data_IF_863810353687
#
_entry.id   IF_863810353687
#
_cell.length_a   1.000
_cell.length_b   1.000
_cell.length_c   1.000
_cell.angle_alpha   90.00
_cell.angle_beta   90.00
_cell.angle_gamma   90.00
#
_symmetry.space_group_name_H-M   'P 1'
#
loop_
_entity.id
_entity.type
_entity.pdbx_description
1 polymer ?
#
# COMPACT_ATOMS: atom_id res chain seq x y z
N UNK A 1 12.84 -5.39 28.66
CA UNK A 1 13.70 -5.14 27.35
C UNK A 1 12.83 -5.94 26.82
N UNK A 2 12.93 -5.33 25.62
CA UNK A 2 11.53 -5.53 24.49
C UNK A 2 12.51 -6.44 23.21
N UNK A 3 13.63 -5.58 23.34
CA UNK A 3 14.82 -5.77 22.26
C UNK A 3 15.95 -7.26 22.76
N UNK A 4 16.12 -7.95 21.73
CA UNK A 4 17.28 -8.77 22.00
C UNK A 4 18.46 -8.45 22.58
N UNK A 5 19.14 -8.96 23.23
CA UNK A 5 20.27 -8.20 23.74
C UNK A 5 21.09 -8.22 22.13
N UNK A 6 21.57 -9.54 21.93
CA UNK A 6 22.61 -9.52 20.54
C UNK A 6 21.86 -8.64 19.53
N UNK A 7 20.43 -8.06 19.27
CA UNK A 7 20.44 -6.99 18.36
C UNK A 7 21.20 -5.86 18.82
N UNK A 8 20.71 -5.43 19.96
CA UNK A 8 21.23 -4.28 20.78
C UNK A 8 23.06 -3.84 20.84
N UNK A 9 23.68 -5.24 20.72
CA UNK A 9 25.17 -5.48 20.86
C UNK A 9 25.56 -5.03 19.05
N UNK A 10 24.25 -5.78 18.31
CA UNK A 10 25.25 -5.79 16.77
C UNK A 10 25.02 -4.81 16.32
N UNK A 11 23.83 -3.79 16.83
CA UNK A 11 23.69 -2.42 16.73
C UNK A 11 24.79 -1.34 17.25
N UNK A 12 25.37 -1.38 18.07
CA UNK A 12 26.11 -1.00 19.05
C UNK A 12 27.73 -1.38 18.11
N UNK A 13 28.00 -2.19 17.37
CA UNK A 13 29.14 -3.05 17.02
C UNK A 13 28.88 -2.36 15.37
N UNK A 14 27.87 -1.86 14.87
CA UNK A 14 27.93 -1.09 13.50
C UNK A 14 28.03 0.28 13.37
N UNK A 15 27.64 0.34 14.55
CA UNK A 15 27.72 1.99 14.49
C UNK A 15 29.19 2.45 15.34
N UNK A 16 30.20 1.60 15.79
CA UNK A 16 31.26 1.99 16.03
C UNK A 16 32.31 1.63 14.82
N UNK A 17 32.02 0.61 14.00
CA UNK A 17 32.34 -0.07 12.58
C UNK A 17 32.22 0.84 11.57
N UNK A 18 31.41 1.03 11.17
CA UNK A 18 30.69 1.98 10.03
C UNK A 18 29.83 3.31 10.91
N UNK A 19 30.55 4.13 11.83
CA UNK A 19 30.46 5.44 12.41
C UNK A 19 30.07 6.27 11.16
N UNK A 20 30.65 6.38 9.84
CA UNK A 20 30.22 7.29 8.84
C UNK A 20 28.75 7.25 8.29
N UNK A 21 28.46 6.06 7.99
CA UNK A 21 27.60 5.59 7.63
C UNK A 21 26.12 5.53 8.18
N UNK A 22 26.16 5.29 10.03
CA UNK A 22 25.36 6.00 10.89
C UNK A 22 25.29 7.02 11.09
N UNK A 23 26.53 8.07 11.20
CA UNK A 23 26.03 9.46 11.12
C UNK A 23 25.44 10.15 10.69
N UNK A 24 25.73 9.56 8.98
CA UNK A 24 24.93 10.63 7.72
C UNK A 24 23.80 9.84 7.99
N UNK A 25 22.96 9.02 8.54
CA UNK A 25 21.34 8.73 8.57
C UNK A 25 21.30 9.23 9.77
N UNK A 26 21.57 9.13 10.81
CA UNK A 26 21.30 10.38 11.94
C UNK A 26 21.24 11.66 11.90
N UNK A 27 22.15 12.23 11.09
CA UNK A 27 22.54 13.24 10.89
C UNK A 27 21.47 14.08 10.31
N UNK A 28 20.81 12.96 8.65
CA UNK A 28 20.34 13.40 7.66
C UNK A 28 18.70 13.71 8.35
N UNK A 29 18.33 13.07 9.29
CA UNK A 29 16.76 12.81 9.90
C UNK A 29 16.74 14.01 10.83
N UNK A 30 17.86 14.39 11.34
CA UNK A 30 18.06 15.85 12.63
C UNK A 30 18.11 17.03 11.73
N UNK A 31 18.50 16.66 10.14
CA UNK A 31 18.47 17.77 9.14
C UNK A 31 17.16 18.25 8.87
N UNK A 32 16.26 17.31 9.30
CA UNK A 32 14.67 17.35 8.33
C UNK A 32 14.17 18.91 8.95
N UNK A 33 14.97 19.53 10.18
CA UNK A 33 14.51 20.71 11.18
C UNK A 33 12.89 20.69 11.75
N UNK A 34 12.95 18.85 12.10
CA UNK A 34 11.31 18.51 12.76
C UNK A 34 12.12 17.87 14.22
N UNK A 35 11.16 18.35 14.88
CA UNK A 35 11.75 17.90 16.70
C UNK A 35 10.75 16.34 17.26
N UNK A 36 10.05 16.03 15.94
CA UNK A 36 8.95 15.30 16.34
C UNK A 36 9.06 14.62 14.58
N UNK A 37 9.41 13.21 14.53
CA UNK A 37 9.08 12.68 12.79
C UNK A 37 8.09 11.38 12.55
N UNK A 38 7.19 11.25 12.46
CA UNK A 38 6.68 10.29 11.98
C UNK A 38 6.77 9.09 10.95
N UNK A 39 6.52 8.09 10.92
CA UNK A 39 7.30 6.48 10.18
C UNK A 39 7.16 7.15 8.81
N UNK A 40 6.08 7.65 8.05
CA UNK A 40 5.89 7.99 7.10
C UNK A 40 7.53 8.93 6.35
N UNK A 41 7.88 9.87 7.43
CA UNK A 41 8.46 11.27 7.27
C UNK A 41 10.41 10.15 7.39
N UNK A 42 10.00 9.42 8.13
CA UNK A 42 11.66 8.83 8.47
C UNK A 42 11.63 7.39 7.06
N UNK A 43 10.77 7.01 6.53
CA UNK A 43 10.83 6.53 5.05
C UNK A 43 10.91 7.05 4.26
N UNK A 44 10.68 8.43 3.95
CA UNK A 44 10.87 9.39 3.13
C UNK A 44 12.57 9.63 2.66
N UNK A 45 12.25 10.04 4.53
CA UNK A 45 14.08 10.52 4.34
C UNK A 45 15.08 9.35 4.11
N UNK A 46 14.82 8.40 4.58
CA UNK A 46 15.71 6.64 3.88
C UNK A 46 15.67 6.94 2.97
N UNK A 47 14.62 6.56 1.94
CA UNK A 47 14.36 6.58 0.23
C UNK A 47 15.43 7.81 -0.45
N UNK A 48 15.25 8.94 0.01
CA UNK A 48 16.69 9.97 -0.83
C UNK A 48 17.92 10.03 -0.07
N UNK A 49 18.10 9.06 1.27
CA UNK A 49 19.61 9.14 1.21
C UNK A 49 19.73 8.12 0.41
N UNK A 50 19.01 6.80 0.09
CA UNK A 50 19.86 6.06 -0.66
C UNK A 50 19.47 6.68 -2.38
N UNK A 51 18.51 6.93 -2.33
CA UNK A 51 18.92 7.72 -4.11
C UNK A 51 20.30 8.57 -4.40
N UNK A 52 20.42 9.35 -3.35
CA UNK A 52 21.79 9.91 -3.50
C UNK A 52 22.94 9.32 -3.62
N UNK A 53 23.07 7.65 -3.56
CA UNK A 53 23.78 6.77 -3.89
C UNK A 53 25.07 6.28 -3.12
N UNK A 54 24.64 7.23 -1.93
CA UNK A 54 25.84 6.62 -0.50
C UNK A 54 25.46 6.45 0.18
N UNK A 55 25.70 4.85 0.01
CA UNK A 55 25.48 3.93 1.18
C UNK A 55 23.95 3.22 1.60
N UNK A 56 23.54 2.76 0.53
CA UNK A 56 22.06 1.66 1.21
C UNK A 56 22.09 0.84 2.01
N UNK A 57 21.45 0.85 3.52
CA UNK A 57 21.42 0.41 4.48
C UNK A 57 21.33 -0.88 4.78
N UNK A 58 21.22 -1.33 2.94
CA UNK A 58 20.38 -2.73 3.52
C UNK A 58 21.24 -3.97 3.58
N UNK A 59 20.75 -5.00 4.72
CA UNK A 59 21.13 -6.03 5.55
C UNK A 59 21.94 -5.56 6.88
N UNK A 60 22.30 -4.18 7.39
CA UNK A 60 22.02 -3.47 8.43
C UNK A 60 21.52 -3.67 9.35
N UNK A 61 22.08 -4.02 11.02
CA UNK A 61 21.15 -3.96 12.43
C UNK A 61 20.53 -2.10 11.69
N UNK A 62 20.68 -1.13 11.46
CA UNK A 62 20.31 0.15 11.44
C UNK A 62 19.47 0.52 10.39
N UNK A 63 19.18 -0.60 9.62
CA UNK A 63 18.07 -1.10 8.41
C UNK A 63 17.37 -1.18 9.38
N UNK A 64 16.95 -2.57 9.85
CA UNK A 64 15.71 -2.98 11.22
C UNK A 64 15.65 -2.09 11.91
N UNK A 65 16.63 -0.44 12.50
CA UNK A 65 15.83 0.01 13.60
C UNK A 65 14.86 0.82 12.74
N UNK A 66 15.25 1.48 11.37
CA UNK A 66 14.59 2.22 10.51
C UNK A 66 13.60 1.61 10.25
N UNK A 67 13.31 0.37 9.56
CA UNK A 67 12.24 -0.10 9.03
C UNK A 67 10.98 -0.69 10.44
N UNK A 68 11.56 -0.26 11.36
CA UNK A 68 10.38 -0.59 12.42
C UNK A 68 10.14 0.76 13.48
N UNK A 69 10.67 1.94 12.99
CA UNK A 69 10.13 3.23 13.55
C UNK A 69 8.62 3.54 13.25
N UNK A 70 8.06 3.82 14.32
CA UNK A 70 6.68 4.98 14.03
C UNK A 70 7.02 6.24 14.37
N UNK A 71 7.88 6.22 15.39
CA UNK A 71 8.20 7.77 15.72
C UNK A 71 9.16 7.94 16.14
N UNK A 72 9.96 9.16 16.14
CA UNK A 72 11.45 9.62 16.59
C UNK A 72 11.16 10.94 16.66
N UNK A 73 11.62 11.26 18.35
CA UNK A 73 11.79 12.68 18.67
C UNK A 73 13.39 12.69 18.45
N UNK A 74 13.36 13.80 18.05
CA UNK A 74 15.04 14.41 18.02
C UNK A 74 15.08 15.59 18.73
N UNK A 75 15.75 16.06 19.90
CA UNK A 75 16.26 16.64 20.57
C UNK A 75 18.35 16.86 21.00
N UNK A 76 18.69 18.08 20.02
CA UNK A 76 19.97 18.31 19.38
C UNK A 76 20.28 16.97 19.32
N UNK A 77 21.93 16.17 20.58
CA UNK A 77 22.23 14.95 19.53
C UNK A 77 21.38 14.24 20.04
N UNK A 78 20.54 13.81 20.69
CA UNK A 78 19.53 12.20 21.07
C UNK A 78 18.39 12.09 19.76
N UNK A 79 18.69 11.12 19.92
CA UNK A 79 17.20 10.64 18.43
C UNK A 79 16.41 9.62 19.60
N UNK A 80 15.38 9.48 19.80
CA UNK A 80 14.72 8.54 20.39
C UNK A 80 13.74 8.14 19.62
N UNK A 81 13.47 6.43 19.66
CA UNK A 81 12.70 6.30 18.72
C UNK A 81 11.56 5.18 19.18
N UNK A 82 10.38 5.27 18.68
CA UNK A 82 9.36 4.25 19.06
C UNK A 82 9.60 3.31 18.21
N UNK A 83 9.81 2.16 18.25
CA UNK A 83 10.51 0.77 17.38
C UNK A 83 8.88 -0.35 17.80
N UNK A 84 7.96 -0.31 16.10
CA UNK A 84 7.24 -1.42 16.61
C UNK A 84 8.12 -2.98 16.09
N UNK A 85 8.58 -3.78 17.50
CA UNK A 85 9.36 -4.62 16.77
C UNK A 85 8.50 -6.25 16.46
N UNK A 86 7.45 -5.90 16.61
CA UNK A 86 6.03 -7.32 16.34
C UNK A 86 5.02 -6.91 16.69
N UNK A 87 3.76 -7.51 16.04
CA UNK A 87 2.00 -6.84 16.17
C UNK A 87 2.23 -6.76 17.94
N UNK A 88 1.51 -5.62 18.70
CA UNK A 88 1.71 -5.58 19.89
C UNK A 88 2.70 -5.32 20.88
N UNK A 89 3.89 -5.12 19.96
CA UNK A 89 5.13 -5.05 20.73
C UNK A 89 6.21 -3.65 20.38
N UNK A 90 5.69 -2.95 21.26
CA UNK A 90 6.82 -1.44 21.30
C UNK A 90 7.67 -2.14 21.90
N UNK A 91 9.14 -1.22 21.52
CA UNK A 91 10.36 -0.87 22.30
C UNK A 91 10.56 0.58 21.89
N UNK A 92 11.40 0.59 23.19
CA UNK A 92 12.21 2.24 22.61
C UNK A 92 13.60 2.44 22.95
N UNK A 93 14.41 3.22 21.70
CA UNK A 93 15.71 3.14 21.74
C UNK A 93 15.76 4.84 21.94
N UNK A 94 17.15 5.34 22.36
CA UNK A 94 17.98 6.40 22.11
C UNK A 94 19.10 5.87 21.70
N UNK A 95 19.21 6.92 20.88
CA UNK A 95 20.43 7.16 20.10
C UNK A 95 21.43 8.71 20.26
N UNK A 96 22.55 8.44 20.51
CA UNK A 96 23.36 10.03 20.76
C UNK A 96 24.23 9.43 19.00
N UNK A 97 23.96 10.46 18.59
CA UNK A 97 23.91 11.14 16.92
C UNK A 97 26.01 11.09 17.35
N UNK A 98 26.37 11.76 18.29
CA UNK A 98 27.94 12.26 18.56
C UNK A 98 28.56 11.34 18.51
N UNK A 99 27.87 10.83 20.44
CA UNK A 99 28.66 9.27 20.71
C UNK A 99 28.76 8.12 20.42
N UNK A 100 27.70 8.19 19.09
CA UNK A 100 27.51 6.78 18.74
C UNK A 100 26.97 5.87 19.19
N UNK A 101 25.82 5.77 20.72
CA UNK A 101 25.55 4.90 21.15
C UNK A 101 24.02 4.69 21.52
N UNK A 102 23.76 3.54 21.46
CA UNK A 102 22.40 2.95 21.43
C UNK A 102 21.88 1.97 22.79
N UNK A 103 20.83 3.09 23.25
CA UNK A 103 20.24 2.12 24.67
C UNK A 103 19.13 1.54 24.77
N UNK A 104 18.43 0.96 24.51
CA UNK A 104 17.04 0.92 25.33
C UNK A 104 16.50 1.34 26.12
N UNK A 105 15.39 2.51 25.90
CA UNK A 105 14.55 3.49 27.29
C UNK A 105 13.11 3.07 27.80
N UNK A 106 12.85 2.86 28.66
CA UNK A 106 11.44 2.48 29.05
C UNK A 106 10.77 3.28 28.69
N UNK A 107 9.20 3.27 28.05
CA UNK A 107 8.33 3.46 27.69
C UNK A 107 7.79 4.96 28.43
N UNK A 108 8.34 5.23 29.66
CA UNK A 108 7.85 6.26 30.68
C UNK A 108 8.50 6.98 30.42
N UNK A 109 9.98 6.82 29.90
CA UNK A 109 10.74 8.03 29.95
C UNK A 109 10.93 8.51 28.14
N UNK A 110 10.51 7.64 26.95
CA UNK A 110 10.25 7.99 25.94
C UNK A 110 9.02 9.33 25.70
N UNK A 111 7.68 8.91 26.89
CA UNK A 111 6.65 9.65 27.09
C UNK A 111 6.60 11.25 27.39
N UNK A 112 7.70 10.75 28.33
CA UNK A 112 8.25 12.31 29.07
C UNK A 112 8.81 13.52 28.46
N UNK A 113 10.06 12.56 27.50
CA UNK A 113 10.40 13.27 26.53
C UNK A 113 10.09 14.13 25.62
N UNK A 114 8.74 13.32 24.85
CA UNK A 114 7.81 13.83 23.77
C UNK A 114 6.89 14.47 24.74
N UNK A 115 6.43 14.71 26.00
CA UNK A 115 6.09 16.03 26.85
C UNK A 115 6.37 16.81 27.06
N UNK A 116 7.65 16.70 27.41
CA UNK A 116 8.74 18.00 27.15
C UNK A 116 8.91 18.83 26.36
N UNK A 117 8.84 17.83 25.15
CA UNK A 117 8.73 18.84 23.91
C UNK A 117 7.72 19.57 23.35
N UNK A 118 6.32 18.96 23.89
CA UNK A 118 5.52 19.90 23.83
C UNK A 118 4.86 21.24 24.67
N UNK A 119 5.33 20.26 25.75
CA UNK A 119 5.54 21.57 26.75
C UNK A 119 6.31 23.04 26.62
N UNK A 120 7.66 22.44 26.69
CA UNK A 120 8.38 23.92 26.15
C UNK A 120 7.97 24.85 25.51
N UNK A 121 7.42 24.34 24.02
CA UNK A 121 7.12 25.05 23.01
C UNK A 121 5.96 26.18 23.72
N UNK A 122 5.05 26.05 24.84
CA UNK A 122 4.51 26.97 25.06
C UNK A 122 4.28 28.05 25.39
N UNK A 123 6.06 28.60 25.98
CA UNK A 123 6.32 29.52 26.49
C UNK A 123 6.71 31.04 24.79
N UNK A 124 6.65 30.11 24.06
CA UNK A 124 7.04 31.15 22.76
C UNK A 124 5.46 31.10 21.94
N UNK A 125 4.60 32.12 21.73
CA UNK A 125 3.61 32.47 21.44
C UNK A 125 3.63 32.52 19.49
N UNK A 126 4.83 31.77 18.82
CA UNK A 126 5.61 32.29 17.98
C UNK A 126 5.44 30.94 16.77
N UNK A 127 4.94 29.76 17.62
CA UNK A 127 4.98 28.15 17.00
C UNK A 127 3.39 27.72 17.04
N UNK A 128 2.36 28.35 17.10
CA UNK A 128 0.85 27.36 17.11
C UNK A 128 1.25 26.51 15.36
N UNK A 129 1.04 25.63 15.90
CA UNK A 129 1.03 24.44 14.78
C UNK A 129 -0.59 25.15 13.83
N UNK A 130 -0.34 26.06 13.30
CA UNK A 130 -1.36 26.66 12.05
C UNK A 130 -1.46 25.27 11.40
N UNK A 131 -2.62 24.14 11.78
CA UNK A 131 -2.62 23.12 10.27
C UNK A 131 -3.95 23.83 9.58
N UNK A 132 -3.45 24.54 8.74
CA UNK A 132 -4.33 24.72 7.42
C UNK A 132 -5.50 23.87 7.14
N UNK A 133 -6.57 23.66 8.07
CA UNK A 133 -7.44 22.78 7.75
C UNK A 133 -8.25 23.28 6.23
N UNK A 134 -8.60 24.44 6.00
CA UNK A 134 -9.62 25.24 5.13
C UNK A 134 -9.04 24.38 3.62
N UNK A 135 -8.04 23.41 3.46
CA UNK A 135 -8.20 22.51 2.29
C UNK A 135 -9.24 21.41 2.83
N UNK A 136 -9.35 21.35 3.70
CA UNK A 136 -10.18 20.01 3.82
C UNK A 136 -11.67 20.43 4.80
N UNK A 137 -11.96 21.83 4.65
CA UNK A 137 -13.21 22.03 5.07
C UNK A 137 -13.76 22.52 4.09
N UNK A 138 -13.45 22.84 2.94
CA UNK A 138 -14.11 23.65 2.00
C UNK A 138 -14.13 22.23 0.89
N UNK A 139 -15.31 21.22 0.66
CA UNK A 139 -15.83 20.41 -0.14
C UNK A 139 -14.81 19.99 -1.51
N UNK A 140 -13.76 21.08 -1.66
CA UNK A 140 -13.00 20.81 -2.65
C UNK A 140 -11.96 21.39 -3.18
N UNK A 141 -10.75 21.05 -2.64
CA UNK A 141 -9.24 21.22 -3.03
C UNK A 141 -9.47 21.87 -4.50
N UNK A 142 -9.01 23.41 -4.38
CA UNK A 142 -9.21 24.14 -5.97
C UNK A 142 -7.93 23.44 -6.01
N UNK A 143 -7.76 22.95 -7.18
CA UNK A 143 -6.90 22.07 -8.13
C UNK A 143 -5.21 23.61 -8.35
N UNK A 144 -4.48 23.54 -7.83
CA UNK A 144 -3.73 24.92 -8.49
C UNK A 144 -2.80 24.09 -8.73
N UNK A 145 -2.11 23.06 -9.29
CA UNK A 145 -1.73 22.16 -10.23
C UNK A 145 -1.89 21.21 -11.23
N UNK A 146 -2.55 21.70 -12.11
CA UNK A 146 -2.85 20.66 -13.31
C UNK A 146 -1.69 19.99 -14.04
N UNK A 147 -1.01 19.69 -13.23
CA UNK A 147 0.08 18.81 -14.11
C UNK A 147 0.26 17.70 -13.14
N UNK A 148 -0.38 16.47 -14.02
CA UNK A 148 -0.09 14.71 -14.05
C UNK A 148 -1.56 14.80 -13.46
N UNK A 149 -2.20 13.64 -14.01
CA UNK A 149 -3.23 12.61 -14.17
C UNK A 149 -2.54 11.35 -12.88
N UNK A 150 -1.51 11.12 -12.61
CA UNK A 150 -1.00 10.34 -11.95
C UNK A 150 -1.09 10.90 -10.16
N UNK A 151 -1.10 12.26 -9.35
CA UNK A 151 -1.42 12.95 -8.52
C UNK A 151 -2.76 12.81 -8.06
N UNK A 152 -3.60 11.64 -8.40
CA UNK A 152 -4.80 11.79 -8.22
C UNK A 152 -5.27 10.38 -7.42
N UNK A 153 -4.78 9.54 -7.43
CA UNK A 153 -4.67 8.55 -6.30
C UNK A 153 -4.02 8.92 -5.44
N UNK A 154 -2.48 9.66 -5.06
CA UNK A 154 -2.28 9.91 -4.20
C UNK A 154 -2.32 10.57 -3.26
N UNK A 155 -3.22 11.75 -4.31
CA UNK A 155 -4.46 12.68 -3.21
C UNK A 155 -5.38 11.77 -2.97
N UNK A 156 -6.16 10.55 -3.64
CA UNK A 156 -7.23 10.10 -2.80
C UNK A 156 -6.56 9.03 -1.18
N UNK A 157 -5.51 9.05 -1.69
CA UNK A 157 -4.66 7.77 -0.19
C UNK A 157 -4.17 8.78 0.54
N UNK A 158 -3.68 9.66 0.52
CA UNK A 158 -3.45 10.87 1.69
C UNK A 158 -5.02 11.42 1.80
N UNK A 159 -6.47 11.85 1.30
CA UNK A 159 -7.04 12.11 2.08
C UNK A 159 -7.88 10.56 2.88
N UNK A 160 -8.21 9.62 2.46
CA UNK A 160 -8.46 8.41 2.45
C UNK A 160 -7.74 8.20 4.17
N UNK A 161 -6.26 8.24 4.10
CA UNK A 161 -5.45 8.37 5.72
C UNK A 161 -5.61 9.26 6.47
N UNK A 162 -5.97 10.26 6.02
CA UNK A 162 -6.14 11.59 6.99
C UNK A 162 -7.99 11.11 7.52
N UNK A 163 -8.88 10.75 6.91
CA UNK A 163 -9.74 10.02 7.59
C UNK A 163 -9.99 9.05 8.50
N UNK A 164 -8.79 8.38 8.45
CA UNK A 164 -8.76 7.11 9.05
C UNK A 164 -7.96 8.03 10.59
N UNK A 165 -6.99 8.61 10.47
CA UNK A 165 -6.61 9.57 11.48
C UNK A 165 -7.95 10.32 12.23
N UNK A 166 -8.34 11.27 11.68
CA UNK A 166 -9.19 12.14 12.08
C UNK A 166 -10.62 11.68 13.14
N UNK A 167 -10.88 10.86 13.41
CA UNK A 167 -11.64 9.89 14.16
C UNK A 167 -11.48 9.14 14.77
N UNK A 168 -11.37 9.09 15.70
CA UNK A 168 -11.20 7.19 16.58
C UNK A 168 -12.29 6.04 16.16
N UNK A 169 -11.66 5.68 15.60
CA UNK A 169 -12.56 4.24 15.24
C UNK A 169 -13.40 4.42 14.07
N UNK A 170 -13.38 5.62 13.59
CA UNK A 170 -14.59 5.32 12.41
C UNK A 170 -14.14 5.36 11.20
N UNK A 171 -12.67 5.59 10.88
CA UNK A 171 -11.48 5.09 9.84
C UNK A 171 -11.60 3.72 9.61
N UNK A 172 -11.28 3.02 10.94
CA UNK A 172 -11.13 1.36 11.10
C UNK A 172 -12.36 0.63 10.55
N UNK A 173 -13.55 1.39 10.74
CA UNK A 173 -14.96 1.09 10.80
C UNK A 173 -15.23 0.93 8.66
N UNK A 174 -14.88 2.57 8.71
CA UNK A 174 -14.85 2.24 6.97
C UNK A 174 -14.16 1.39 6.26
N UNK A 175 -12.80 1.07 7.03
CA UNK A 175 -11.98 0.12 6.20
C UNK A 175 -12.64 -1.50 6.27
N UNK A 176 -13.51 -1.51 7.92
CA UNK A 176 -14.12 -2.88 7.70
C UNK A 176 -15.10 -3.14 6.62
N UNK A 177 -16.07 -2.11 6.49
CA UNK A 177 -17.18 -2.56 5.81
C UNK A 177 -16.73 -2.40 4.37
N UNK A 178 -15.92 -1.85 3.85
CA UNK A 178 -15.09 -1.56 2.88
C UNK A 178 -14.69 -2.83 2.23
N UNK A 179 -14.13 -4.16 3.28
CA UNK A 179 -13.25 -4.97 3.09
C UNK A 179 -14.84 -6.36 3.31
N UNK A 180 -15.84 -5.85 3.49
CA UNK A 180 -17.27 -6.84 3.61
C UNK A 180 -17.65 -6.91 2.31
N UNK A 181 -17.60 -5.48 1.74
CA UNK A 181 -18.56 -5.25 0.38
C UNK A 181 -18.13 -6.53 -1.21
N UNK A 182 -16.65 -6.94 -0.91
CA UNK A 182 -15.77 -7.48 -2.05
C UNK A 182 -16.80 -8.96 -2.50
N UNK A 183 -17.17 -8.79 -3.42
CA UNK A 183 -17.60 -10.06 -4.56
C UNK A 183 -16.86 -10.60 -5.27
N UNK A 184 -17.08 -11.24 -6.14
CA UNK A 184 -16.75 -11.77 -7.14
C UNK A 184 -18.28 -12.82 -8.05
N UNK A 185 -19.26 -12.38 -8.79
CA UNK A 185 -20.23 -13.35 -8.52
C UNK A 185 -20.85 -13.52 -7.47
N UNK A 186 -21.00 -15.17 -7.25
CA UNK A 186 -21.77 -14.84 -5.64
C UNK A 186 -20.66 -15.53 -4.71
N UNK A 187 -19.70 -15.36 -4.88
CA UNK A 187 -18.20 -15.87 -4.44
C UNK A 187 -18.50 -14.26 -3.30
N UNK A 188 -18.12 -14.61 -2.04
CA UNK A 188 -17.26 -13.54 -1.19
C UNK A 188 -16.16 -13.37 -0.90
N UNK A 189 -15.33 -12.53 -0.83
CA UNK A 189 -14.13 -12.01 -0.62
C UNK A 189 -13.59 -11.36 0.22
N UNK A 190 -12.76 -11.37 0.75
CA UNK A 190 -11.94 -11.03 1.67
C UNK A 190 -12.60 -11.21 3.31
N UNK A 191 -13.48 -10.75 3.67
CA UNK A 191 -14.16 -10.89 4.71
C UNK A 191 -15.46 -11.05 4.85
N UNK A 192 -15.92 -12.88 5.43
CA UNK A 192 -17.34 -13.06 5.65
C UNK A 192 -18.07 -12.30 6.55
N UNK A 193 -19.07 -12.73 6.74
CA UNK A 193 -20.29 -11.83 8.46
C UNK A 193 -19.76 -12.47 9.37
N UNK A 194 -18.65 -13.17 9.77
CA UNK A 194 -18.39 -13.85 11.23
C UNK A 194 -17.14 -12.81 11.96
N UNK A 195 -16.89 -11.47 11.13
CA UNK A 195 -16.00 -10.35 11.28
C UNK A 195 -16.94 -9.07 11.49
N UNK A 196 -17.65 -8.72 12.20
CA UNK A 196 -18.49 -7.90 12.52
C UNK A 196 -18.33 -6.33 13.12
N UNK A 197 -17.04 -6.41 13.75
CA UNK A 197 -16.78 -5.42 14.13
C UNK A 197 -15.14 -5.38 14.32
N UNK A 198 -14.36 -4.27 14.71
CA UNK A 198 -12.95 -3.93 14.29
C UNK A 198 -12.56 -4.75 15.57
N UNK A 199 -12.62 -5.12 16.81
CA UNK A 199 -12.48 -5.85 17.51
C UNK A 199 -12.44 -7.25 17.26
N UNK A 200 -13.18 -7.80 16.95
CA UNK A 200 -13.34 -8.93 15.79
C UNK A 200 -12.45 -9.08 14.89
N UNK A 201 -11.98 -8.37 14.63
CA UNK A 201 -10.99 -8.41 13.20
C UNK A 201 -10.07 -8.62 13.76
N UNK A 202 -9.57 -7.50 14.65
CA UNK A 202 -8.19 -7.53 15.20
C UNK A 202 -7.94 -8.88 15.93
N UNK A 203 -8.91 -9.17 16.51
CA UNK A 203 -8.65 -11.01 17.05
C UNK A 203 -8.36 -11.69 15.76
N UNK A 204 -9.48 -11.96 14.86
CA UNK A 204 -9.17 -12.92 13.80
C UNK A 204 -7.89 -12.55 13.09
N UNK A 205 -7.71 -11.11 12.67
CA UNK A 205 -6.45 -11.42 11.99
C UNK A 205 -5.00 -11.65 13.14
N UNK A 206 -4.90 -11.51 14.41
CA UNK A 206 -3.85 -12.37 15.16
C UNK A 206 -3.83 -13.95 15.37
N UNK A 207 -5.30 -14.12 15.14
CA UNK A 207 -5.38 -15.38 15.15
C UNK A 207 -4.46 -16.29 13.98
N UNK A 208 -5.23 -15.83 12.51
CA UNK A 208 -4.69 -16.08 11.76
C UNK A 208 -3.27 -16.16 11.57
N UNK A 209 -2.60 -15.26 11.66
CA UNK A 209 -0.89 -14.94 12.03
C UNK A 209 -0.17 -16.06 12.56
N UNK A 210 -0.92 -15.91 13.84
CA UNK A 210 -0.39 -17.51 14.75
C UNK A 210 -0.16 -18.68 13.86
N UNK A 211 -1.55 -19.17 13.00
CA UNK A 211 -1.55 -20.19 12.41
C UNK A 211 -0.59 -19.98 11.11
N UNK A 212 -0.99 -18.80 10.12
CA UNK A 212 -0.01 -19.14 9.22
C UNK A 212 1.77 -19.28 9.70
N UNK A 213 1.82 -18.40 9.96
CA UNK A 213 3.38 -18.24 11.24
C UNK A 213 3.89 -19.97 11.29
N UNK A 214 2.81 -20.51 11.54
CA UNK A 214 3.06 -22.47 12.31
C UNK A 214 3.10 -23.28 10.70
N UNK A 215 3.09 -22.68 9.24
CA UNK A 215 3.11 -23.51 8.12
C UNK A 215 3.93 -23.13 7.37
N UNK A 216 4.76 -23.99 6.35
CA UNK A 216 5.54 -23.32 5.77
C UNK A 216 4.95 -22.36 4.64
N UNK A 217 5.64 -21.17 4.53
CA UNK A 217 5.31 -20.47 3.96
C UNK A 217 4.42 -20.25 2.01
N UNK A 218 4.97 -21.46 1.65
CA UNK A 218 4.39 -21.62 0.35
C UNK A 218 3.39 -22.57 0.10
N UNK A 219 2.52 -22.85 1.57
CA UNK A 219 1.56 -23.74 1.91
C UNK A 219 0.30 -23.13 1.21
N UNK A 220 -0.33 -23.86 -0.13
CA UNK A 220 -1.39 -22.98 -0.70
C UNK A 220 -2.37 -22.56 0.18
N UNK A 221 -3.14 -21.52 -0.60
CA UNK A 221 -4.33 -21.11 0.19
C UNK A 221 -5.59 -22.29 0.67
N UNK A 222 -5.32 -22.81 -0.18
CA UNK A 222 -6.99 -24.18 -0.35
C UNK A 222 -6.26 -24.81 0.73
N UNK A 223 -5.71 -25.42 1.11
CA UNK A 223 -4.85 -26.21 2.16
C UNK A 223 -5.58 -25.71 3.81
N UNK A 224 -5.30 -24.03 3.51
CA UNK A 224 -5.45 -23.34 5.02
C UNK A 224 -7.16 -22.60 5.34
N UNK A 225 -7.90 -22.58 3.65
CA UNK A 225 -8.73 -22.21 3.55
C UNK A 225 -10.22 -22.65 4.81
N UNK A 226 -9.99 -24.00 5.13
CA UNK A 226 -11.03 -24.27 5.92
C UNK A 226 -10.88 -23.61 7.51
N UNK A 227 -10.12 -23.74 7.94
CA UNK A 227 -9.32 -22.71 9.01
C UNK A 227 -9.49 -21.25 9.29
N UNK A 228 -9.20 -20.84 8.01
CA UNK A 228 -9.18 -19.11 7.85
C UNK A 228 -10.73 -18.78 7.80
N UNK A 229 -11.51 -19.51 7.21
CA UNK A 229 -13.03 -19.46 7.25
C UNK A 229 -13.74 -19.13 8.11
N UNK A 230 -13.35 -20.37 9.28
CA UNK A 230 -13.79 -19.95 10.42
C UNK A 230 -13.56 -18.44 11.31
N UNK A 231 -12.24 -18.18 10.89
CA UNK A 231 -12.00 -16.65 11.96
C UNK A 231 -12.72 -15.14 10.85
N UNK A 232 -13.54 -15.88 9.58
CA UNK A 232 -13.86 -14.47 8.72
C UNK A 232 -13.68 -14.13 7.90
N UNK A 233 -12.27 -15.21 7.61
CA UNK A 233 -11.53 -15.16 6.22
C UNK A 233 -11.93 -15.52 4.77
N UNK A 234 -12.18 -14.90 3.40
CA UNK A 234 -12.46 -15.34 2.67
C UNK A 234 -11.78 -15.22 1.20
N UNK A 235 -11.20 -15.81 -0.09
CA UNK A 235 -10.21 -15.55 -0.62
C UNK A 235 -9.96 -13.83 -1.27
N UNK A 236 -8.65 -13.82 -1.07
CA UNK A 236 -8.40 -12.63 -2.04
C UNK A 236 -7.14 -12.24 -1.06
N UNK A 237 -6.39 -12.22 -0.26
CA UNK A 237 -5.50 -12.19 0.86
C UNK A 237 -4.20 -12.74 0.21
N UNK A 238 -4.06 -13.66 -0.64
CA UNK A 238 -2.65 -14.11 -0.95
C UNK A 238 -2.91 -15.55 -1.54
N UNK A 239 -1.99 -15.85 -2.64
CA UNK A 239 -1.93 -17.61 -3.11
C UNK A 239 -1.65 -18.50 -2.27
N UNK A 240 -0.77 -17.94 -1.30
CA UNK A 240 0.35 -18.80 -0.16
C UNK A 240 -0.01 -18.30 1.18
N UNK A 241 0.84 -19.47 2.25
CA UNK A 241 0.80 -18.92 3.60
C UNK A 241 1.45 -17.42 3.84
N UNK A 242 2.71 -17.01 2.75
CA UNK A 242 3.50 -16.22 3.17
C UNK A 242 3.12 -15.46 2.63
N UNK A 243 2.13 -14.85 1.84
CA UNK A 243 1.93 -13.89 1.25
C UNK A 243 0.38 -13.35 1.95
N UNK A 244 -0.25 -14.22 2.57
CA UNK A 244 -1.19 -14.07 3.41
C UNK A 244 -0.69 -13.66 4.62
N UNK A 245 0.20 -13.79 5.33
CA UNK A 245 0.26 -13.41 6.37
C UNK A 245 1.44 -11.93 6.58
N UNK A 246 2.04 -11.80 5.44
CA UNK A 246 2.33 -10.80 5.05
C UNK A 246 1.48 -9.41 5.05
N UNK A 247 -0.11 -9.69 3.76
CA UNK A 247 -0.57 -8.90 4.36
C UNK A 247 -1.85 -8.79 4.96
N UNK A 248 -2.07 -9.71 5.85
CA UNK A 248 -2.60 -9.57 7.40
C UNK A 248 -1.82 -8.86 8.20
N UNK A 249 -0.66 -8.97 8.22
CA UNK A 249 0.59 -8.40 9.35
C UNK A 249 0.13 -6.45 8.94
N UNK A 250 0.17 -6.15 7.59
CA UNK A 250 0.09 -4.66 7.07
C UNK A 250 -1.22 -4.28 7.25
N UNK A 251 -2.36 -5.29 7.28
CA UNK A 251 -3.61 -4.88 7.34
C UNK A 251 -3.66 -4.52 9.26
N UNK A 252 -3.13 -5.10 10.05
CA UNK A 252 -2.77 -5.36 11.67
C UNK A 252 -1.94 -3.82 11.75
N UNK A 253 -1.03 -3.64 11.00
CA UNK A 253 0.11 -2.08 11.14
C UNK A 253 -1.26 -0.89 10.96
N UNK A 254 -2.15 -1.00 9.58
CA UNK A 254 -3.02 -0.43 9.72
C UNK A 254 -4.01 -0.22 10.28
N UNK A 255 -4.44 -0.68 10.91
CA UNK A 255 -5.09 -1.06 11.96
C UNK A 255 -4.24 -0.36 13.66
N UNK A 256 -3.45 -0.95 13.85
CA UNK A 256 -2.69 0.31 15.03
C UNK A 256 -2.15 1.64 15.16
N UNK A 257 -1.38 1.70 13.47
CA UNK A 257 -0.44 2.52 13.32
C UNK A 257 -0.60 2.91 12.06
N UNK A 258 -1.98 3.63 11.41
CA UNK A 258 -1.97 3.78 10.16
C UNK A 258 -0.95 4.90 9.21
N UNK A 259 -0.86 4.36 8.18
CA UNK A 259 0.17 5.17 7.67
C UNK A 259 -0.45 5.03 5.96
N UNK A 260 -0.44 6.45 5.11
CA UNK A 260 -0.56 6.62 4.00
C UNK A 260 0.14 5.48 2.91
N UNK A 261 1.36 5.05 3.08
CA UNK A 261 1.96 4.08 2.39
C UNK A 261 1.31 2.78 2.51
N UNK A 262 1.29 2.34 3.81
CA UNK A 262 0.83 1.20 4.54
C UNK A 262 -0.60 1.39 3.77
N UNK A 263 -1.50 2.00 3.81
CA UNK A 263 -2.83 1.84 2.80
C UNK A 263 -2.92 1.66 1.28
N UNK A 264 -1.85 2.33 1.14
CA UNK A 264 -1.96 2.21 -0.62
C UNK A 264 -1.08 0.86 -0.72
N UNK A 265 -0.21 0.38 -0.44
CA UNK A 265 0.30 -0.82 -0.61
C UNK A 265 -0.90 -2.25 -0.26
N UNK A 266 -1.61 -2.36 0.80
CA UNK A 266 -3.09 -2.16 1.43
C UNK A 266 -4.41 -2.46 -0.02
N UNK A 267 -4.41 -1.56 -0.57
CA UNK A 267 -5.30 -1.06 -1.24
C UNK A 267 -4.95 -1.82 -2.79
N UNK A 268 -3.91 -1.47 -2.86
CA UNK A 268 -3.23 -2.07 -4.25
C UNK A 268 -3.57 -3.93 -4.63
N UNK A 269 -3.62 -4.29 -3.13
CA UNK A 269 -3.35 -6.13 -3.40
C UNK A 269 -4.87 -6.65 -3.15
N UNK A 270 -5.90 -5.55 -2.92
CA UNK A 270 -6.93 -5.84 -2.76
C UNK A 270 -8.19 -6.14 -4.00
N UNK A 271 -8.34 -7.78 -4.50
CA UNK A 271 -9.17 -8.04 -5.67
C UNK A 271 -10.63 -7.34 -5.85
N UNK A 272 -10.38 -6.09 -6.51
CA UNK A 272 -11.61 -5.36 -7.22
C UNK A 272 -11.92 -5.21 -8.53
N UNK A 273 -11.28 -5.39 -8.95
CA UNK A 273 -11.34 -5.18 -10.82
C UNK A 273 -10.95 -6.34 -11.39
N UNK A 274 -12.24 -7.26 -11.79
CA UNK A 274 -12.32 -8.10 -12.82
C UNK A 274 -12.62 -8.17 -13.96
N UNK A 275 -13.55 -6.63 -14.32
CA UNK A 275 -13.65 -6.69 -15.95
C UNK A 275 -13.38 -5.20 -16.11
N UNK A 276 -12.65 -4.66 -17.52
CA UNK A 276 -12.23 -3.35 -18.15
C UNK A 276 -13.31 -3.27 -19.11
N UNK A 277 -13.77 -2.16 -19.24
CA UNK A 277 -14.26 -1.95 -21.02
C UNK A 277 -13.42 -0.65 -21.60
N UNK A 278 -13.09 -0.96 -22.73
CA UNK A 278 -12.39 0.22 -23.52
C UNK A 278 -13.08 0.46 -24.46
N UNK A 279 -13.43 2.04 -24.54
CA UNK A 279 -14.03 2.56 -25.47
C UNK A 279 -13.48 2.97 -26.47
N UNK A 280 -13.53 2.77 -27.85
CA UNK A 280 -12.21 2.83 -29.12
C UNK A 280 -13.63 3.10 -30.49
N UNK A 281 -14.23 4.14 -30.29
CA UNK A 281 -15.37 4.47 -31.16
C UNK A 281 -15.02 4.72 -32.75
N UNK A 282 -13.73 5.13 -32.87
CA UNK A 282 -13.00 5.59 -33.69
C UNK A 282 -12.70 4.77 -34.75
N UNK A 283 -12.91 5.05 -36.18
CA UNK A 283 -12.14 3.99 -37.35
C UNK A 283 -13.08 2.39 -37.43
N UNK A 284 -11.98 1.89 -38.25
CA UNK A 284 -12.29 0.69 -38.57
C UNK A 284 -11.98 -0.50 -37.39
N UNK A 285 -12.00 -1.09 -35.98
CA UNK A 285 -11.53 -1.58 -35.32
C UNK A 285 -11.46 -3.11 -35.24
N UNK A 286 -10.80 -3.82 -36.30
CA UNK A 286 -10.88 -4.88 -36.48
C UNK A 286 -9.32 -5.85 -35.98
N UNK A 287 -8.88 -7.21 -35.72
CA UNK A 287 -8.01 -7.40 -35.57
C UNK A 287 -7.03 -7.71 -37.11
N UNK A 288 -7.74 -7.40 -38.34
CA UNK A 288 -7.24 -7.98 -39.94
C UNK A 288 -8.00 -7.11 -40.60
N UNK A 289 -7.35 -6.94 -41.83
CA UNK A 289 -7.38 -6.11 -42.89
C UNK A 289 -7.92 -4.33 -42.92
N UNK A 290 -7.75 -4.24 -41.34
CA UNK A 290 -8.16 -2.55 -41.61
C UNK A 290 -7.19 -1.68 -41.28
N UNK A 291 -5.83 -2.06 -41.49
CA UNK A 291 -4.90 -0.81 -41.65
C UNK A 291 -5.28 -0.12 -42.94
N UNK A 292 -4.98 1.26 -42.77
CA UNK A 292 -5.14 2.09 -44.01
C UNK A 292 -6.83 2.17 -44.40
N UNK A 293 -7.86 1.75 -43.66
CA UNK A 293 -8.92 2.12 -44.20
C UNK A 293 -9.63 3.68 -43.26
N UNK A 294 -10.77 4.68 -43.97
CA UNK A 294 -10.48 5.45 -43.11
C UNK A 294 -10.89 5.67 -41.61
N UNK A 295 -9.86 6.92 -40.78
CA UNK A 295 -10.10 6.57 -39.74
C UNK A 295 -9.14 5.97 -38.85
N UNK A 296 -8.49 4.70 -39.49
CA UNK A 296 -7.91 3.64 -38.85
C UNK A 296 -6.02 4.05 -38.77
N UNK A 297 -5.79 4.27 -38.15
CA UNK A 297 -3.91 4.06 -38.03
C UNK A 297 -3.62 2.92 -37.10
N UNK A 298 -2.38 3.49 -36.31
CA UNK A 298 -1.56 2.46 -35.46
C UNK A 298 -2.53 2.42 -34.12
N UNK A 299 -3.44 2.82 -33.77
CA UNK A 299 -4.44 2.79 -32.63
C UNK A 299 -4.72 1.52 -32.29
N UNK A 300 -5.59 0.98 -33.42
CA UNK A 300 -5.63 -0.17 -33.60
C UNK A 300 -5.26 -1.32 -32.61
N UNK A 301 -3.69 -1.83 -33.18
CA UNK A 301 -2.69 -2.26 -33.18
C UNK A 301 -2.61 -2.04 -31.89
N UNK A 302 -2.13 -0.69 -31.17
CA UNK A 302 -1.67 -0.46 -30.03
C UNK A 302 -2.95 -1.00 -29.30
N UNK A 303 -4.07 -0.96 -28.91
CA UNK A 303 -5.14 -0.88 -28.33
C UNK A 303 -5.10 -2.70 -28.17
N UNK A 304 -4.92 -3.38 -29.29
CA UNK A 304 -5.18 -4.96 -29.35
C UNK A 304 -3.79 -5.37 -28.01
N UNK A 305 -2.92 -4.77 -28.61
CA UNK A 305 -1.62 -5.05 -27.69
C UNK A 305 -1.26 -5.05 -26.64
N UNK A 306 -2.06 -3.66 -26.05
CA UNK A 306 -2.64 -3.53 -24.85
C UNK A 306 -3.50 -4.09 -24.16
N UNK A 307 -4.64 -4.73 -24.62
CA UNK A 307 -5.77 -5.94 -24.23
C UNK A 307 -4.96 -7.22 -24.01
N UNK A 308 -3.79 -7.25 -24.72
CA UNK A 308 -3.35 -8.89 -24.76
C UNK A 308 -2.68 -8.64 -23.56
N UNK A 309 -1.57 -7.50 -23.60
CA UNK A 309 -0.88 -7.47 -22.25
C UNK A 309 -1.85 -7.27 -20.74
N UNK A 310 -2.65 -6.59 -20.37
CA UNK A 310 -3.60 -5.96 -19.61
C UNK A 310 -4.34 -7.45 -19.07
N UNK A 311 -4.95 -8.01 -20.15
CA UNK A 311 -5.42 -9.62 -19.47
C UNK A 311 -4.60 -10.31 -18.68
N UNK A 312 -2.93 -10.45 -19.43
CA UNK A 312 -2.31 -11.55 -18.74
C UNK A 312 -1.68 -10.62 -17.20
N UNK A 313 -1.42 -9.39 -17.32
CA UNK A 313 -1.49 -8.13 -15.75
C UNK A 313 -2.03 -8.64 -14.70
N UNK A 314 -3.48 -8.83 -15.74
CA UNK A 314 -4.86 -8.77 -14.62
C UNK A 314 -4.93 -10.65 -13.76
N UNK A 315 -5.05 -11.35 -15.03
CA UNK A 315 -4.66 -12.73 -14.20
C UNK A 315 -3.69 -12.85 -13.33
N UNK A 316 -2.58 -12.45 -13.45
CA UNK A 316 -1.46 -12.84 -12.98
C UNK A 316 -1.76 -11.86 -11.22
N UNK A 317 -1.87 -10.73 -11.37
CA UNK A 317 -2.42 -10.24 -9.86
C UNK A 317 -3.34 -11.06 -9.36
N UNK A 318 -4.33 -11.11 -9.93
CA UNK A 318 -5.66 -12.14 -9.38
C UNK A 318 -5.18 -13.47 -8.78
N UNK A 319 -4.23 -14.16 -9.86
CA UNK A 319 -3.40 -15.58 -9.14
C UNK A 319 -2.82 -14.96 -7.92
N UNK A 320 -1.75 -13.92 -7.49
CA UNK A 320 -1.18 -13.62 -7.01
C UNK A 320 -1.96 -13.43 -5.39
N UNK A 321 -3.16 -12.92 -5.70
CA UNK A 321 -4.60 -12.61 -4.32
C UNK A 321 -4.93 -13.89 -4.20
N UNK A 322 -4.41 -15.06 -4.76
CA UNK A 322 -5.37 -16.30 -4.57
C UNK A 322 -6.70 -16.74 -5.27
N UNK A 323 -6.84 -16.05 -6.35
CA UNK A 323 -7.89 -16.04 -6.80
C UNK A 323 -7.88 -16.66 -8.27
N UNK A 324 -7.87 -17.41 -9.11
CA UNK A 324 -8.04 -18.62 -10.36
C UNK A 324 -9.00 -18.03 -11.22
N UNK A 325 -8.79 -16.54 -11.18
CA UNK A 325 -10.20 -16.31 -12.43
C UNK A 325 -9.63 -15.27 -13.23
N UNK A 326 -10.35 -15.48 -14.67
CA UNK A 326 -9.82 -15.48 -15.70
C UNK A 326 -11.15 -13.84 -15.68
N UNK A 327 -10.11 -12.77 -16.05
CA UNK A 327 -10.58 -11.36 -16.37
C UNK A 327 -10.97 -11.19 -17.48
N UNK A 328 -12.50 -10.20 -17.30
CA UNK A 328 -13.00 -9.93 -18.91
C UNK A 328 -12.30 -8.44 -19.27
N UNK A 329 -11.84 -8.55 -20.48
CA UNK A 329 -11.98 -7.16 -21.09
C UNK A 329 -12.58 -7.02 -22.18
N UNK A 330 -13.73 -6.01 -22.39
CA UNK A 330 -14.67 -5.79 -23.94
C UNK A 330 -13.74 -4.22 -24.27
N UNK A 331 -13.68 -4.27 -25.53
CA UNK A 331 -13.37 -3.38 -26.53
C UNK A 331 -14.17 -2.51 -27.13
N UNK A 332 -15.66 -1.72 -27.03
CA UNK A 332 -16.59 -1.30 -27.26
C UNK A 332 -15.86 -0.09 -28.60
N UNK A 333 -16.52 -0.80 -29.67
CA UNK A 333 -16.44 -0.04 -30.87
C UNK A 333 -17.55 0.17 -31.89
N UNK A 334 -17.49 0.93 -32.98
CA UNK A 334 -18.82 0.34 -33.42
C UNK A 334 -19.08 -0.35 -34.57
N UNK A 335 -20.33 -0.86 -35.16
CA UNK A 335 -20.10 -2.14 -36.01
C UNK A 335 -20.44 -0.88 -37.39
N UNK A 336 -19.97 -1.44 -38.51
CA UNK A 336 -19.64 -1.13 -40.15
C UNK A 336 -20.30 -2.20 -40.54
N UNK A 337 -21.58 -2.27 -41.00
CA UNK A 337 -22.19 -2.99 -41.68
C UNK A 337 -21.29 -3.57 -43.27
N UNK A 338 -21.18 -2.55 -43.70
CA UNK A 338 -20.27 -2.98 -45.19
C UNK A 338 -19.29 -3.82 -45.04
N UNK A 339 -18.56 -3.80 -43.93
CA UNK A 339 -17.35 -5.08 -44.05
C UNK A 339 -16.12 -4.80 -44.68
N UNK A 340 -16.45 -4.67 -45.98
CA UNK A 340 -15.34 -4.33 -46.92
C UNK A 340 -14.02 -5.40 -46.54
N UNK A 341 -15.01 -6.84 -46.57
CA UNK A 341 -13.48 -7.84 -45.90
C UNK A 341 -12.85 -7.85 -44.63
N UNK A 342 -13.86 -6.83 -43.63
CA UNK A 342 -12.96 -7.27 -42.37
C UNK A 342 -14.20 -7.57 -41.54
N UNK A 343 -13.54 -7.81 -40.31
CA UNK A 343 -14.63 -8.51 -39.00
C UNK A 343 -15.79 -7.44 -38.38
N UNK A 344 -15.46 -6.17 -39.41
CA UNK A 344 -16.26 -5.33 -38.55
C UNK A 344 -17.62 -5.09 -38.21
N UNK A 345 -18.51 -5.86 -39.13
CA UNK A 345 -19.86 -6.59 -38.77
C UNK A 345 -20.51 -7.17 -37.88
N UNK A 346 -19.20 -8.28 -37.34
CA UNK A 346 -20.26 -9.11 -36.72
C UNK A 346 -19.92 -8.12 -34.94
N UNK A 347 -20.99 -7.86 -34.76
CA UNK A 347 -21.40 -7.80 -33.16
C UNK A 347 -20.32 -8.05 -32.04
N UNK A 348 -19.69 -9.17 -31.41
CA UNK A 348 -19.25 -9.52 -30.93
C UNK A 348 -17.63 -10.77 -31.50
N UNK A 349 -16.43 -10.07 -31.28
CA UNK A 349 -15.30 -10.86 -31.87
C UNK A 349 -14.33 -11.36 -30.74
N UNK A 350 -14.04 -12.62 -30.56
CA UNK A 350 -12.93 -13.01 -29.35
C UNK A 350 -11.54 -12.64 -30.14
N UNK A 351 -10.72 -11.57 -29.11
CA UNK A 351 -9.59 -11.28 -29.30
C UNK A 351 -8.06 -12.57 -29.61
N UNK A 352 -7.81 -12.51 -30.67
CA UNK A 352 -6.80 -13.37 -30.44
C UNK A 352 -5.52 -13.20 -29.70
N UNK A 353 -5.09 -14.07 -29.20
CA UNK A 353 -3.86 -14.30 -28.26
C UNK A 353 -4.63 -13.71 -26.41
N UNK A 354 -5.94 -14.08 -26.38
CA UNK A 354 -6.65 -13.74 -25.10
C UNK A 354 -7.39 -15.15 -24.93
N UNK A 355 -7.55 -15.24 -23.22
CA UNK A 355 -8.57 -15.78 -22.51
C UNK A 355 -10.08 -15.27 -23.47
N UNK A 356 -10.57 -14.15 -22.43
CA UNK A 356 -11.73 -13.79 -22.19
C UNK A 356 -11.62 -12.14 -22.65
N UNK A 357 -10.92 -11.59 -23.62
CA UNK A 357 -11.19 -10.34 -23.71
C UNK A 357 -11.86 -10.56 -25.32
N UNK A 358 -12.65 -9.63 -25.76
CA UNK A 358 -13.40 -9.34 -26.46
C UNK A 358 -13.70 -8.18 -27.18
N UNK A 359 -13.75 -7.80 -28.26
CA UNK A 359 -14.88 -6.79 -29.29
C UNK A 359 -15.96 -6.76 -29.22
N UNK A 360 -16.51 -5.56 -28.62
CA UNK A 360 -17.85 -5.59 -28.77
C UNK A 360 -18.44 -4.24 -30.19
N UNK A 361 -18.99 -4.50 -31.02
CA UNK A 361 -19.41 -3.63 -31.91
C UNK A 361 -20.96 -3.23 -31.61
N UNK A 362 -21.01 -1.73 -31.71
CA UNK A 362 -22.35 -1.36 -31.17
C UNK A 362 -23.24 -0.50 -32.74
N UNK A 363 -24.16 -0.33 -33.20
CA UNK A 363 -24.54 0.67 -33.94
C UNK A 363 -25.04 2.01 -33.78
N UNK A 364 -23.87 2.36 -34.23
CA UNK A 364 -24.20 4.08 -34.18
C UNK A 364 -24.89 4.48 -35.15
N UNK A 365 -26.16 5.15 -34.85
CA UNK A 365 -27.17 5.91 -35.54
C UNK A 365 -26.56 7.11 -35.76
#
# INVERSE_FOLDING_TARGET
>A
MTFDRDFLEALQLYMNEERNSAHKVLHHLSDLGKSLLLRGEVQDALARLCESGDDCLAGTPMERVMQKVQEAVIEADWLYFALRTRVGQWGYLQINSNMMTAEEIPVSEFLYIKERLVNDRQDSAEHILEIDLEPFLRGFPKMRETRSIGRGVEFLNRRLSSQLFDERGKGSRLLLDFLRVHRYREQTLMLNDVVDDVQTLRSALRQATEILSAVPAKTPWNELSAHLRTLGFEPGWGRDAGRTLAYMELLLDILEAPSPSGLERFLENIPMIFSIAILSPHGWFGQSDVLGRPDTGGQVVYILDQVRALERAMHNSLLEQGLDIDPQILVVTRLIPEAEGTTCNQRLESIAGTRNARILRVPFL
#
